data_IF_532415349126
#
_entry.id   IF_532415349126
#
_cell.length_a   1.000
_cell.length_b   1.000
_cell.length_c   1.000
_cell.angle_alpha   90.00
_cell.angle_beta   90.00
_cell.angle_gamma   90.00
#
_symmetry.space_group_name_H-M   'P 1'
#
loop_
_entity.id
_entity.type
_entity.pdbx_description
1 polymer ?
#
# COMPACT_ATOMS: atom_id res chain seq x y z
N UNK A 1 -0.67 30.54 62.21
CA UNK A 1 -0.93 31.92 60.84
C UNK A 1 0.94 31.71 60.62
N UNK A 2 0.97 30.84 59.20
CA UNK A 2 2.40 30.84 58.63
C UNK A 2 1.84 30.33 57.14
N UNK A 3 1.15 31.20 56.30
CA UNK A 3 0.75 30.89 54.91
C UNK A 3 1.99 30.22 53.97
N UNK A 4 2.06 29.02 53.89
CA UNK A 4 3.26 28.25 52.83
C UNK A 4 2.64 29.04 51.17
N UNK A 5 3.36 30.08 50.67
CA UNK A 5 3.54 29.96 49.42
C UNK A 5 4.11 29.29 48.55
N UNK A 6 3.38 28.26 48.05
CA UNK A 6 3.87 27.53 46.90
C UNK A 6 3.86 27.54 45.55
N UNK A 7 5.00 28.48 45.10
CA UNK A 7 5.71 28.97 43.52
C UNK A 7 5.59 27.56 42.88
N UNK A 8 4.48 27.23 42.06
CA UNK A 8 4.45 26.46 40.88
C UNK A 8 4.88 27.03 39.35
N UNK A 9 6.59 26.86 39.82
CA UNK A 9 7.10 26.49 38.36
C UNK A 9 6.94 26.21 37.52
N UNK A 10 5.81 26.74 36.44
CA UNK A 10 5.52 26.30 34.97
C UNK A 10 6.99 25.76 33.94
N UNK A 11 7.49 24.67 34.49
CA UNK A 11 8.48 24.20 33.74
C UNK A 11 8.13 23.79 32.13
N UNK A 12 8.07 25.08 31.32
CA UNK A 12 7.52 24.63 29.82
C UNK A 12 8.76 23.77 28.97
N UNK A 13 8.68 22.52 28.94
CA UNK A 13 9.46 21.72 28.39
C UNK A 13 9.42 22.56 27.06
N UNK A 14 9.94 23.61 26.33
CA UNK A 14 10.03 23.32 24.82
C UNK A 14 10.47 22.21 23.83
N UNK A 15 10.05 21.75 23.70
CA UNK A 15 10.47 20.25 22.65
C UNK A 15 10.81 21.55 21.53
N UNK A 16 12.38 21.39 21.89
CA UNK A 16 13.07 21.43 20.71
C UNK A 16 12.74 20.86 19.92
N UNK A 17 12.17 20.95 18.14
CA UNK A 17 12.38 20.72 17.18
C UNK A 17 13.45 20.25 17.19
N UNK A 18 14.53 19.38 17.45
CA UNK A 18 15.60 18.99 16.33
C UNK A 18 15.71 18.83 15.20
N UNK A 19 16.14 19.22 14.80
CA UNK A 19 16.35 19.22 12.81
C UNK A 19 15.65 17.93 12.47
N UNK A 20 15.15 18.30 11.60
CA UNK A 20 13.96 16.78 10.86
C UNK A 20 15.37 16.49 10.20
N UNK A 21 16.18 16.54 9.64
CA UNK A 21 17.17 15.58 8.94
C UNK A 21 18.55 15.97 9.21
N UNK A 22 19.62 14.60 9.37
CA UNK A 22 20.88 14.86 9.50
C UNK A 22 21.48 15.69 8.26
N UNK A 23 22.90 15.95 7.75
CA UNK A 23 23.47 16.44 7.36
C UNK A 23 23.45 15.70 5.64
N UNK A 24 23.47 14.52 5.84
CA UNK A 24 23.18 13.65 4.60
C UNK A 24 22.07 13.36 3.89
N UNK A 25 20.95 13.67 5.13
CA UNK A 25 19.79 13.45 4.78
C UNK A 25 19.26 14.60 3.93
N UNK A 26 19.76 16.01 4.53
CA UNK A 26 20.07 17.33 3.89
C UNK A 26 20.28 17.06 2.50
N UNK A 27 21.39 16.21 2.36
CA UNK A 27 22.22 16.67 0.91
C UNK A 27 21.26 16.08 -0.08
N UNK A 28 21.26 14.92 0.32
CA UNK A 28 19.73 13.60 -0.29
C UNK A 28 18.89 14.54 -1.06
N UNK A 29 17.88 15.51 -0.03
CA UNK A 29 16.93 15.94 -0.01
C UNK A 29 16.80 17.33 -1.25
N UNK A 30 17.78 18.11 -1.06
CA UNK A 30 18.69 19.03 -1.62
C UNK A 30 18.89 19.03 -3.23
N UNK A 31 19.56 17.68 -3.55
CA UNK A 31 19.66 16.82 -4.59
C UNK A 31 18.58 16.28 -4.98
N UNK A 32 17.73 15.72 -4.91
CA UNK A 32 16.12 15.45 -5.25
C UNK A 32 15.77 17.22 -5.67
N UNK A 33 15.61 17.88 -5.07
CA UNK A 33 14.55 19.04 -5.16
C UNK A 33 15.35 19.59 -6.42
N UNK A 34 16.78 19.85 -6.50
CA UNK A 34 17.58 20.27 -7.32
C UNK A 34 17.26 19.31 -8.99
N UNK A 35 16.65 17.90 -8.58
CA UNK A 35 16.52 17.58 -9.84
C UNK A 35 15.38 17.43 -10.52
N UNK A 36 14.24 18.21 -9.98
CA UNK A 36 13.02 18.09 -10.53
C UNK A 36 12.69 19.63 -10.68
N UNK A 37 13.68 20.31 -10.15
CA UNK A 37 13.73 22.47 -10.46
C UNK A 37 14.44 22.05 -12.68
N UNK A 38 15.12 20.92 -12.39
CA UNK A 38 15.84 20.80 -13.68
C UNK A 38 14.61 20.38 -14.82
N UNK A 39 13.92 19.82 -14.40
CA UNK A 39 12.53 19.05 -14.97
C UNK A 39 13.57 18.20 -16.08
N UNK A 40 14.36 17.74 -15.48
CA UNK A 40 15.38 16.35 -16.58
C UNK A 40 14.35 14.80 -16.44
N UNK A 41 13.56 14.71 -17.00
CA UNK A 41 12.76 13.42 -16.92
C UNK A 41 13.89 12.17 -16.91
N UNK A 42 14.99 12.15 -17.98
CA UNK A 42 15.97 10.96 -17.82
C UNK A 42 16.22 10.56 -16.76
N UNK A 43 16.68 11.81 -16.14
CA UNK A 43 17.80 12.10 -14.56
C UNK A 43 16.90 11.47 -13.47
N UNK A 44 15.50 12.05 -13.03
CA UNK A 44 14.59 11.53 -12.41
C UNK A 44 13.84 10.47 -12.17
N UNK A 45 14.09 9.96 -13.74
CA UNK A 45 13.64 7.95 -14.66
C UNK A 45 15.18 7.65 -13.84
N UNK A 46 16.39 7.71 -14.11
CA UNK A 46 17.62 7.27 -13.34
C UNK A 46 17.25 7.30 -11.61
N UNK A 47 16.70 7.85 -11.16
CA UNK A 47 16.85 8.39 -9.56
C UNK A 47 15.91 7.43 -8.86
N UNK A 48 15.22 6.16 -9.45
CA UNK A 48 14.08 5.85 -8.69
C UNK A 48 14.74 4.24 -8.62
N UNK A 49 14.01 3.79 -7.21
CA UNK A 49 14.43 2.29 -6.83
C UNK A 49 13.35 1.33 -7.56
N UNK A 50 13.63 0.79 -8.06
CA UNK A 50 13.11 0.19 -8.89
C UNK A 50 13.00 -1.44 -8.35
N UNK A 51 11.79 -2.34 -8.67
CA UNK A 51 10.37 -2.35 -9.41
C UNK A 51 9.70 -0.87 -8.60
N UNK A 52 8.92 -0.04 -9.27
CA UNK A 52 8.31 1.22 -8.56
C UNK A 52 7.13 0.85 -8.05
N UNK A 53 6.46 0.41 -7.14
CA UNK A 53 5.05 0.06 -6.72
C UNK A 53 4.15 1.17 -7.12
N UNK A 54 3.08 0.48 -7.79
CA UNK A 54 1.78 1.72 -7.45
C UNK A 54 0.76 0.93 -6.75
N UNK A 55 -0.83 1.93 -6.47
CA UNK A 55 -1.63 1.24 -5.65
C UNK A 55 -2.79 0.45 -6.51
N UNK A 56 -2.45 -0.95 -6.44
CA UNK A 56 -3.44 -2.06 -6.93
C UNK A 56 -5.10 -1.65 -7.55
N UNK A 57 -5.09 -1.72 -8.85
CA UNK A 57 -4.39 -2.42 -9.84
C UNK A 57 -3.54 -1.80 -10.65
N UNK A 58 -3.12 -1.03 -10.51
CA UNK A 58 -2.01 -0.37 -11.02
C UNK A 58 -0.75 -0.83 -11.36
N UNK A 59 -0.12 -1.73 -12.79
CA UNK A 59 1.09 -2.09 -12.76
C UNK A 59 1.79 -1.39 -12.06
N UNK A 60 3.09 -2.10 -11.49
CA UNK A 60 4.28 -1.24 -10.93
C UNK A 60 5.10 -0.96 -12.62
N UNK A 61 6.13 -0.11 -12.15
CA UNK A 61 6.80 -0.16 -13.02
C UNK A 61 8.23 -0.61 -12.97
N UNK A 62 8.87 -0.85 -13.63
CA UNK A 62 10.30 -2.07 -13.90
C UNK A 62 11.57 -1.33 -13.81
N UNK A 63 11.05 -0.30 -14.35
CA UNK A 63 12.76 0.43 -15.10
C UNK A 63 12.23 1.73 -15.41
N UNK A 64 13.73 2.48 -15.40
CA UNK A 64 13.93 4.15 -15.87
C UNK A 64 12.71 3.77 -17.26
N UNK A 65 12.83 3.12 -18.11
CA UNK A 65 12.62 3.09 -19.49
C UNK A 65 11.15 2.91 -19.84
N UNK A 66 10.31 2.02 -18.91
CA UNK A 66 8.88 2.17 -18.79
C UNK A 66 8.58 3.44 -17.75
N UNK A 67 9.70 3.68 -16.53
CA UNK A 67 8.62 5.13 -16.32
C UNK A 67 8.77 6.45 -16.88
N UNK A 68 10.14 6.46 -17.97
CA UNK A 68 9.59 7.53 -19.09
C UNK A 68 8.35 7.46 -19.78
N UNK A 69 8.18 6.31 -20.02
CA UNK A 69 6.90 5.81 -21.14
C UNK A 69 5.76 6.62 -20.08
N UNK A 70 5.81 6.08 -18.63
CA UNK A 70 4.50 6.70 -17.88
C UNK A 70 4.52 7.74 -16.77
N UNK A 71 6.04 8.85 -17.38
CA UNK A 71 6.31 9.63 -16.62
C UNK A 71 5.27 10.72 -16.12
N UNK A 72 4.43 11.24 -16.88
CA UNK A 72 3.40 11.91 -17.16
C UNK A 72 2.22 11.59 -16.48
N UNK A 73 2.08 10.21 -16.51
CA UNK A 73 1.13 9.50 -15.33
C UNK A 73 1.50 9.51 -13.72
N UNK A 74 2.32 9.59 -13.89
CA UNK A 74 2.82 9.53 -12.12
C UNK A 74 3.71 10.83 -11.94
N UNK A 75 4.15 11.56 -12.35
CA UNK A 75 4.81 12.81 -11.47
C UNK A 75 4.05 13.95 -12.71
N UNK A 76 2.72 13.95 -12.29
CA UNK A 76 2.12 15.32 -13.27
C UNK A 76 2.57 16.46 -12.68
N UNK A 77 2.30 17.69 -13.04
CA UNK A 77 2.83 18.91 -12.82
C UNK A 77 2.73 19.56 -11.15
N UNK A 78 1.97 19.09 -10.70
CA UNK A 78 1.40 19.45 -8.99
C UNK A 78 2.55 18.44 -8.86
N UNK A 79 2.82 17.02 -8.69
CA UNK A 79 3.63 16.33 -8.27
C UNK A 79 5.00 16.85 -8.33
N UNK A 80 5.33 17.30 -9.16
CA UNK A 80 6.38 18.20 -9.85
C UNK A 80 6.88 19.56 -9.30
N UNK A 81 5.98 19.97 -8.87
CA UNK A 81 5.93 21.56 -8.58
C UNK A 81 6.07 21.33 -6.75
N UNK A 82 5.23 20.30 -6.09
CA UNK A 82 5.55 20.14 -5.20
C UNK A 82 6.65 19.46 -4.49
N UNK A 83 7.83 18.77 -5.22
CA UNK A 83 8.92 18.18 -4.64
C UNK A 83 9.90 19.41 -5.10
N UNK A 84 9.91 19.85 -6.44
CA UNK A 84 10.47 21.27 -6.74
C UNK A 84 10.74 22.29 -5.48
N UNK A 85 9.54 22.43 -5.18
CA UNK A 85 9.46 23.69 -4.51
C UNK A 85 9.80 23.08 -2.86
N UNK A 86 9.44 22.40 -2.28
CA UNK A 86 9.30 21.74 -1.23
C UNK A 86 10.65 22.04 -0.47
N UNK A 87 10.72 22.54 0.77
CA UNK A 87 11.32 23.41 1.86
C UNK A 87 11.93 21.91 2.82
N UNK A 88 13.52 22.04 3.18
CA UNK A 88 13.63 20.83 3.92
C UNK A 88 12.64 20.84 5.21
N UNK A 89 12.12 21.51 6.15
CA UNK A 89 11.25 21.27 6.96
C UNK A 89 9.85 20.75 6.40
N UNK A 90 9.66 20.15 5.15
CA UNK A 90 8.85 19.48 4.64
C UNK A 90 9.19 17.89 4.38
N UNK A 91 10.71 17.86 4.90
CA UNK A 91 11.18 16.09 4.78
C UNK A 91 11.17 16.00 6.00
N UNK A 92 10.91 14.29 6.39
CA UNK A 92 10.97 13.78 8.10
C UNK A 92 11.52 12.76 7.88
N UNK A 93 12.71 12.74 8.49
CA UNK A 93 13.77 11.65 8.95
C UNK A 93 12.91 10.11 9.83
N UNK A 94 12.42 9.60 8.67
CA UNK A 94 12.04 8.13 9.50
C UNK A 94 12.95 7.05 9.94
N UNK A 95 14.19 7.50 10.01
CA UNK A 95 15.29 6.65 10.56
C UNK A 95 15.82 5.73 9.63
N UNK A 96 15.98 4.19 9.61
CA UNK A 96 15.99 2.96 8.58
C UNK A 96 14.90 3.22 7.27
N UNK A 97 13.80 3.78 7.83
CA UNK A 97 12.72 3.72 6.77
C UNK A 97 13.18 4.84 5.60
N UNK A 98 14.12 5.49 5.53
CA UNK A 98 14.58 6.80 5.11
C UNK A 98 13.54 8.23 5.37
N UNK A 99 13.54 9.19 4.33
CA UNK A 99 13.35 9.98 4.63
C UNK A 99 12.16 10.43 3.73
N UNK A 100 10.78 11.46 4.11
CA UNK A 100 9.58 11.41 3.52
C UNK A 100 9.20 13.07 3.15
N UNK A 101 8.43 13.15 2.10
CA UNK A 101 7.61 14.15 1.93
C UNK A 101 6.64 14.62 2.23
N UNK A 102 6.12 15.63 3.34
CA UNK A 102 4.83 15.93 3.41
C UNK A 102 3.53 14.65 3.73
N UNK A 103 4.30 13.96 4.97
CA UNK A 103 3.81 12.69 5.59
C UNK A 103 3.56 11.46 4.21
N UNK A 104 4.39 11.61 3.60
CA UNK A 104 4.71 10.12 2.62
C UNK A 104 4.21 10.80 1.40
N UNK A 105 4.11 11.85 0.67
CA UNK A 105 3.82 11.64 -0.94
C UNK A 105 5.01 10.94 -1.51
N UNK A 106 6.03 11.59 -1.39
CA UNK A 106 7.22 10.56 -2.11
C UNK A 106 8.06 10.13 -0.54
N UNK A 107 8.69 9.27 -0.61
CA UNK A 107 9.66 8.65 0.41
C UNK A 107 10.92 8.21 -0.42
N UNK A 108 12.10 8.43 0.16
CA UNK A 108 13.66 8.47 -0.39
C UNK A 108 14.39 7.41 0.30
N UNK A 109 15.16 6.66 -0.23
CA UNK A 109 16.19 5.94 0.35
C UNK A 109 17.85 6.51 -0.12
N UNK A 110 18.57 7.32 1.04
CA UNK A 110 19.53 8.06 0.35
C UNK A 110 19.22 9.51 -0.34
N UNK A 111 19.85 9.48 -1.59
CA UNK A 111 19.13 10.38 -2.44
C UNK A 111 18.13 9.89 -3.95
N UNK A 112 18.18 8.61 -3.46
CA UNK A 112 16.98 7.75 -4.27
C UNK A 112 15.78 8.08 -4.05
N UNK A 113 14.71 8.06 -4.91
CA UNK A 113 13.26 7.91 -4.93
C UNK A 113 12.78 6.56 -4.70
N UNK A 114 12.39 6.16 -3.43
CA UNK A 114 11.64 4.52 -3.33
C UNK A 114 10.63 4.13 -3.31
N UNK A 115 10.04 5.12 -2.90
CA UNK A 115 8.33 5.12 -2.89
C UNK A 115 7.03 6.55 -3.19
N UNK A 116 6.53 6.38 -3.97
CA UNK A 116 5.56 7.66 -3.99
C UNK A 116 3.85 7.32 -3.95
N UNK A 117 3.59 7.82 -2.80
CA UNK A 117 2.01 7.70 -2.22
C UNK A 117 1.12 8.24 -3.21
N UNK A 118 1.11 9.45 -3.48
CA UNK A 118 0.66 10.04 -4.51
C UNK A 118 0.47 9.17 -5.73
N UNK A 119 -0.89 10.11 -6.08
CA UNK A 119 -1.81 9.34 -7.40
C UNK A 119 -2.10 10.27 -7.98
N UNK A 120 -1.80 10.47 -9.15
CA UNK A 120 -2.51 11.46 -10.19
C UNK A 120 -3.64 11.38 -10.92
N UNK A 121 -4.42 12.28 -11.63
CA UNK A 121 -5.21 12.13 -12.20
C UNK A 121 -5.76 11.26 -13.18
N UNK A 122 -4.50 11.22 -13.94
CA UNK A 122 -4.33 9.71 -14.45
C UNK A 122 -4.28 8.54 -14.22
N UNK A 123 -3.25 8.52 -13.07
CA UNK A 123 -3.74 7.42 -12.43
C UNK A 123 -4.90 7.07 -11.87
N UNK A 124 -5.63 7.65 -11.37
CA UNK A 124 -6.68 7.38 -10.41
C UNK A 124 -8.05 7.25 -11.67
N UNK A 125 -7.60 7.92 -13.04
CA UNK A 125 -8.78 7.48 -13.91
C UNK A 125 -8.08 6.26 -14.75
N UNK A 126 -6.60 5.70 -14.82
CA UNK A 126 -6.26 4.47 -15.12
C UNK A 126 -7.31 3.48 -14.18
N UNK A 127 -6.68 3.19 -13.57
CA UNK A 127 -7.11 2.61 -12.30
C UNK A 127 -8.77 2.45 -12.22
N UNK A 128 -9.54 3.58 -12.42
CA UNK A 128 -11.02 3.05 -12.51
C UNK A 128 -10.92 2.12 -13.69
N UNK A 129 -10.34 2.78 -14.76
CA UNK A 129 -10.86 1.66 -16.12
C UNK A 129 -10.11 0.14 -15.82
N UNK A 130 -9.10 0.24 -15.46
CA UNK A 130 -8.92 -1.34 -14.91
C UNK A 130 -9.87 -1.84 -13.99
N UNK A 131 -10.06 -1.44 -13.03
CA UNK A 131 -11.34 -2.08 -12.69
C UNK A 131 -12.62 -1.95 -13.15
N UNK A 132 -13.06 -1.02 -13.98
CA UNK A 132 -13.92 -1.49 -15.10
C UNK A 132 -13.98 -2.56 -15.91
N UNK A 133 -12.92 -2.78 -16.50
CA UNK A 133 -12.29 -4.38 -16.92
C UNK A 133 -12.13 -5.40 -16.59
N UNK A 134 -11.69 -5.18 -15.11
CA UNK A 134 -12.08 -6.77 -14.24
C UNK A 134 -13.23 -6.88 -13.83
N UNK A 135 -14.61 -5.76 -13.44
CA UNK A 135 -15.63 -6.21 -13.41
C UNK A 135 -16.79 -6.74 -14.69
N UNK A 136 -16.53 -6.57 -16.29
CA UNK A 136 -16.53 -7.26 -16.96
C UNK A 136 -16.27 -8.82 -17.86
N UNK A 137 -15.35 -8.90 -16.39
CA UNK A 137 -14.86 -10.51 -16.74
C UNK A 137 -14.98 -11.33 -15.22
N UNK A 138 -15.82 -10.38 -14.98
CA UNK A 138 -16.08 -11.29 -13.60
C UNK A 138 -17.51 -12.10 -13.65
N UNK A 139 -18.02 -13.33 -12.88
CA UNK A 139 -19.45 -13.84 -12.99
C UNK A 139 -20.20 -12.61 -12.36
N UNK A 140 -21.61 -12.53 -12.91
CA UNK A 140 -22.89 -11.15 -12.27
C UNK A 140 -22.68 -11.17 -11.44
N UNK A 141 -22.77 -12.09 -9.77
CA UNK A 141 -22.63 -12.10 -8.81
C UNK A 141 -21.65 -11.52 -7.91
N UNK A 142 -20.62 -11.03 -9.08
CA UNK A 142 -19.38 -10.27 -8.01
C UNK A 142 -18.97 -8.92 -8.92
N UNK A 143 -19.75 -9.07 -9.84
CA UNK A 143 -19.76 -7.15 -10.51
C UNK A 143 -19.38 -6.16 -9.76
N UNK A 144 -20.68 -6.55 -8.98
CA UNK A 144 -20.72 -5.20 -7.79
C UNK A 144 -19.32 -5.15 -6.23
N UNK A 145 -18.45 -4.61 -6.63
CA UNK A 145 -17.40 -4.53 -5.61
C UNK A 145 -16.52 -2.51 -5.92
N UNK A 146 -16.48 -2.26 -4.82
CA UNK A 146 -15.64 -0.82 -4.57
C UNK A 146 -13.82 -1.26 -4.85
N UNK A 147 -13.22 -1.62 -4.75
CA UNK A 147 -11.69 -2.44 -4.76
C UNK A 147 -11.68 -3.86 -5.12
N UNK A 148 -10.62 -4.43 -5.88
CA UNK A 148 -10.17 -5.45 -5.84
C UNK A 148 -8.84 -5.83 -4.75
N UNK A 149 -9.39 -6.36 -3.79
CA UNK A 149 -7.99 -6.17 -2.49
C UNK A 149 -6.92 -7.02 -2.75
N UNK A 150 -7.56 -8.64 -2.99
CA UNK A 150 -6.75 -9.91 -3.29
C UNK A 150 -6.91 -10.79 -4.38
N UNK A 151 -5.99 -11.10 -5.17
CA UNK A 151 -6.53 -12.57 -6.02
C UNK A 151 -5.17 -13.49 -5.89
N UNK A 152 -5.22 -14.45 -5.41
CA UNK A 152 -4.32 -15.24 -5.25
C UNK A 152 -4.66 -17.03 -5.15
N UNK A 153 -3.66 -17.51 -5.73
CA UNK A 153 -3.88 -19.22 -5.71
C UNK A 153 -3.36 -19.58 -5.05
N UNK A 154 -4.12 -20.38 -4.20
CA UNK A 154 -2.82 -21.65 -3.17
C UNK A 154 -3.31 -22.88 -3.87
N UNK A 155 -2.89 -24.27 -3.42
CA UNK A 155 -2.46 -25.98 -4.19
C UNK A 155 -4.15 -25.98 -4.51
N UNK A 156 -5.44 -25.89 -3.92
CA UNK A 156 -5.98 -26.06 -3.84
C UNK A 156 -7.49 -25.13 -4.60
N UNK A 157 -7.30 -23.91 -4.47
CA UNK A 157 -8.15 -22.88 -4.88
C UNK A 157 -7.74 -21.62 -5.45
N UNK A 158 -8.63 -21.21 -6.24
CA UNK A 158 -8.33 -19.62 -6.84
C UNK A 158 -9.78 -18.50 -5.92
N UNK A 159 -8.46 -17.80 -5.32
CA UNK A 159 -9.57 -16.98 -4.16
C UNK A 159 -9.56 -15.13 -4.94
N UNK A 160 -9.96 -14.65 -4.83
CA UNK A 160 -10.12 -13.06 -4.59
C UNK A 160 -11.29 -12.39 -3.53
N UNK A 161 -10.29 -11.38 -2.82
CA UNK A 161 -11.06 -10.28 -1.89
C UNK A 161 -11.38 -9.30 -2.78
N UNK A 162 -12.55 -8.76 -2.12
CA UNK A 162 -13.07 -7.63 -2.57
C UNK A 162 -13.62 -6.99 -1.46
N UNK A 163 -12.85 -5.38 -1.67
CA UNK A 163 -14.02 -4.68 -0.72
C UNK A 163 -15.48 -3.80 -1.54
N UNK A 164 -16.47 -4.05 -0.18
CA UNK A 164 -17.54 -4.02 -1.01
C UNK A 164 -18.36 -2.39 -0.70
N UNK A 165 -18.95 -1.97 -1.13
CA UNK A 165 -19.57 -0.35 -1.21
C UNK A 165 -19.34 0.26 0.32
N UNK A 166 -20.26 -1.42 1.28
CA UNK A 166 -20.53 -0.78 2.64
C UNK A 166 -19.81 -0.76 3.53
N UNK A 167 -18.12 -1.17 2.93
CA UNK A 167 -16.57 -0.34 4.16
C UNK A 167 -16.99 -2.43 4.48
N UNK A 168 -17.03 -3.09 4.16
CA UNK A 168 -17.16 -4.79 4.46
C UNK A 168 -16.55 -5.76 3.18
N UNK A 169 -15.63 -6.72 3.18
CA UNK A 169 -15.42 -7.46 2.36
C UNK A 169 -15.86 -8.37 2.16
N UNK A 170 -16.16 -8.98 0.36
CA UNK A 170 -16.45 -10.20 0.14
C UNK A 170 -15.08 -11.18 0.04
N UNK A 171 -14.79 -12.80 0.21
CA UNK A 171 -14.42 -13.56 -0.18
C UNK A 171 -15.03 -14.45 -1.54
N UNK A 172 -14.77 -14.91 -2.67
CA UNK A 172 -15.22 -15.42 -3.55
C UNK A 172 -14.03 -16.46 -4.29
N UNK A 173 -14.72 -17.70 -4.06
CA UNK A 173 -13.31 -19.02 -4.27
C UNK A 173 -14.00 -20.03 -5.04
N UNK A 174 -13.22 -20.58 -6.05
CA UNK A 174 -14.04 -21.64 -7.24
C UNK A 174 -12.05 -22.44 -6.95
N UNK A 175 -11.99 -23.31 -7.04
CA UNK A 175 -10.90 -24.51 -7.91
C UNK A 175 -10.10 -23.92 -8.86
N UNK A 176 -8.77 -24.56 -8.74
CA UNK A 176 -7.97 -23.63 -9.59
C UNK A 176 -7.86 -23.16 -11.09
N UNK A 177 -8.66 -23.87 -11.42
CA UNK A 177 -8.66 -24.30 -12.81
C UNK A 177 -9.62 -23.57 -13.28
N UNK A 178 -10.85 -22.98 -12.68
CA UNK A 178 -11.68 -22.53 -12.96
C UNK A 178 -11.86 -20.43 -13.10
N UNK A 179 -12.77 -20.12 -14.26
CA UNK A 179 -12.80 -18.95 -14.57
C UNK A 179 -13.24 -17.90 -13.46
N UNK A 180 -13.25 -16.75 -13.48
CA UNK A 180 -14.02 -16.01 -12.14
C UNK A 180 -15.09 -15.67 -13.21
N UNK A 181 -14.95 -15.63 -14.61
CA UNK A 181 -16.55 -15.64 -15.00
C UNK A 181 -17.29 -16.56 -15.01
N UNK A 182 -17.14 -18.02 -14.70
CA UNK A 182 -18.02 -18.81 -13.76
C UNK A 182 -18.49 -18.70 -12.57
N UNK A 183 -19.62 -18.83 -12.06
CA UNK A 183 -20.10 -18.84 -10.87
C UNK A 183 -18.93 -19.37 -9.70
N UNK A 184 -18.98 -18.49 -8.66
CA UNK A 184 -18.12 -19.17 -7.59
C UNK A 184 -18.58 -20.15 -7.02
N UNK A 185 -17.97 -21.11 -6.21
CA UNK A 185 -18.43 -22.15 -5.75
C UNK A 185 -18.74 -21.90 -4.24
N UNK A 186 -17.88 -20.74 -3.90
CA UNK A 186 -18.05 -20.00 -2.38
C UNK A 186 -18.26 -18.45 -2.63
N UNK A 187 -18.81 -17.93 -1.73
CA UNK A 187 -19.08 -16.72 -1.60
C UNK A 187 -19.37 -16.09 -0.03
N UNK A 188 -18.57 -15.51 0.62
CA UNK A 188 -18.72 -14.81 1.85
C UNK A 188 -18.68 -13.60 2.33
N UNK A 189 -19.81 -13.11 2.65
CA UNK A 189 -19.77 -11.30 2.57
C UNK A 189 -19.89 -11.25 4.03
N UNK A 190 -19.86 -9.51 4.46
CA UNK A 190 -19.39 -9.25 6.13
C UNK A 190 -18.34 -9.73 6.28
N UNK A 191 -17.44 -9.55 5.57
CA UNK A 191 -15.93 -9.65 5.80
C UNK A 191 -15.43 -8.74 6.80
N UNK A 192 -14.02 -8.50 7.24
CA UNK A 192 -13.29 -7.33 7.93
C UNK A 192 -11.82 -7.88 7.88
N UNK A 193 -11.28 -6.77 7.62
CA UNK A 193 -9.92 -6.49 7.92
C UNK A 193 -9.13 -6.23 8.96
N UNK A 194 -7.60 -6.94 9.74
CA UNK A 194 -7.54 -6.84 11.00
C UNK A 194 -5.75 -6.39 10.54
N UNK A 195 -5.18 -5.30 11.20
CA UNK A 195 -3.86 -5.06 10.75
C UNK A 195 -2.93 -5.50 11.66
N UNK A 196 -1.52 -5.65 11.41
CA UNK A 196 -0.93 -6.67 12.35
C UNK A 196 0.46 -5.84 12.24
N UNK A 197 0.37 -4.59 12.92
CA UNK A 197 1.00 -3.75 13.14
C UNK A 197 0.93 -3.04 11.94
N UNK A 198 2.54 -2.01 12.25
CA UNK A 198 2.67 -1.06 11.37
C UNK A 198 3.55 -1.38 9.66
N UNK A 199 3.48 -2.64 9.94
CA UNK A 199 4.78 -3.26 8.97
C UNK A 199 3.63 -3.13 6.87
N UNK A 200 2.15 -3.79 7.58
CA UNK A 200 1.10 -3.68 6.44
C UNK A 200 1.14 -5.28 6.35
N UNK A 201 1.18 -5.85 7.10
CA UNK A 201 0.47 -7.38 7.61
C UNK A 201 -0.48 -6.85 7.97
N UNK A 202 -1.32 -8.09 7.69
CA UNK A 202 -3.21 -7.72 8.00
C UNK A 202 -3.63 -8.98 7.64
N UNK A 203 -4.96 -9.30 8.09
CA UNK A 203 -5.55 -10.43 7.98
C UNK A 203 -7.18 -9.95 7.74
N UNK A 204 -7.96 -10.61 6.26
CA UNK A 204 -9.40 -10.78 5.83
C UNK A 204 -9.95 -11.66 6.56
N UNK A 205 -11.14 -11.64 7.49
CA UNK A 205 -12.03 -12.48 8.59
C UNK A 205 -13.20 -12.84 8.02
N UNK A 206 -13.67 -13.83 7.40
CA UNK A 206 -15.09 -14.28 7.30
C UNK A 206 -15.57 -15.49 8.12
N UNK A 207 -16.74 -15.14 8.41
CA UNK A 207 -17.47 -16.50 9.17
C UNK A 207 -18.98 -16.97 8.45
N UNK A 208 -18.89 -18.07 8.79
CA UNK A 208 -20.45 -18.92 7.90
C UNK A 208 -20.57 -20.19 8.81
N UNK A 209 -21.73 -19.92 9.34
CA UNK A 209 -22.18 -20.63 10.45
C UNK A 209 -21.22 -21.18 11.45
N UNK A 210 -20.72 -22.37 11.80
CA UNK A 210 -19.40 -22.74 12.69
C UNK A 210 -18.33 -22.39 11.92
N UNK A 211 -17.65 -22.09 10.73
CA UNK A 211 -16.49 -22.35 10.09
C UNK A 211 -16.02 -20.54 10.28
N UNK A 212 -14.73 -20.69 9.82
CA UNK A 212 -14.40 -19.37 10.05
C UNK A 212 -13.01 -19.55 8.87
N UNK A 213 -12.71 -18.50 8.14
CA UNK A 213 -12.49 -18.29 7.13
C UNK A 213 -10.97 -16.88 7.23
N UNK A 214 -9.79 -16.99 7.84
CA UNK A 214 -9.20 -16.53 7.74
C UNK A 214 -7.88 -16.31 6.70
N UNK A 215 -7.58 -15.19 5.60
CA UNK A 215 -6.53 -15.25 4.77
C UNK A 215 -5.72 -13.75 5.54
N UNK A 216 -4.43 -14.28 5.58
CA UNK A 216 -3.68 -13.82 6.05
C UNK A 216 -2.80 -13.20 4.93
N UNK A 217 -2.60 -11.78 4.85
CA UNK A 217 -1.72 -11.33 3.75
C UNK A 217 -0.02 -10.76 4.74
N UNK A 218 0.73 -11.53 3.92
CA UNK A 218 2.24 -11.34 4.83
C UNK A 218 3.20 -10.45 3.73
N UNK A 219 2.91 -9.13 4.13
CA UNK A 219 3.92 -8.14 3.36
C UNK A 219 5.40 -7.86 3.99
N UNK A 220 5.89 -8.41 5.11
CA UNK A 220 6.27 -8.64 6.09
C UNK A 220 7.08 -10.37 6.43
N UNK A 221 7.91 -10.86 5.82
CA UNK A 221 8.06 -12.14 6.44
C UNK A 221 9.44 -12.88 6.14
N UNK A 222 10.07 -13.42 6.37
CA UNK A 222 11.01 -14.37 5.94
C UNK A 222 11.23 -14.76 4.08
N UNK A 223 11.97 -14.84 3.48
CA UNK A 223 11.90 -15.46 2.03
C UNK A 223 11.16 -16.35 1.77
N UNK A 224 11.23 -17.15 2.31
CA UNK A 224 9.93 -18.38 2.60
C UNK A 224 8.49 -18.20 2.87
N UNK A 225 8.01 -16.96 2.86
CA UNK A 225 6.84 -16.65 3.67
C UNK A 225 6.28 -16.59 2.49
N UNK A 226 4.96 -17.37 2.30
CA UNK A 226 4.37 -17.37 1.21
C UNK A 226 3.50 -16.16 1.19
N UNK A 227 2.86 -15.40 0.15
CA UNK A 227 2.61 -14.13 -0.24
C UNK A 227 0.84 -13.95 0.70
N UNK A 228 0.01 -15.26 0.90
CA UNK A 228 -1.28 -15.16 1.67
C UNK A 228 -1.06 -16.64 2.16
N UNK A 229 -1.56 -16.40 3.43
CA UNK A 229 -2.25 -17.77 3.94
C UNK A 229 -3.69 -17.47 3.89
N UNK A 230 -4.38 -18.96 3.71
CA UNK A 230 -5.35 -19.66 4.17
C UNK A 230 -5.65 -20.22 5.21
N UNK A 231 -6.43 -19.76 6.41
CA UNK A 231 -6.72 -20.67 7.25
C UNK A 231 -8.28 -21.15 7.27
N UNK A 232 -8.52 -22.25 7.43
CA UNK A 232 -10.54 -22.71 8.11
C UNK A 232 -10.41 -23.36 9.12
N UNK A 233 -10.81 -22.66 9.77
CA UNK A 233 -11.62 -23.56 11.10
C UNK A 233 -12.70 -23.87 11.30
N UNK A 234 -13.11 -25.17 11.84
CA UNK A 234 -14.63 -25.17 12.15
C UNK A 234 -14.87 -25.70 13.97
N UNK A 235 -15.73 -24.62 14.52
CA UNK A 235 -15.91 -24.96 16.02
C UNK A 235 -14.48 -24.66 16.45
N UNK A 236 -13.30 -23.65 16.16
CA UNK A 236 -12.07 -23.64 17.16
C UNK A 236 -10.94 -25.04 16.01
N UNK A 237 -11.22 -25.38 15.92
CA UNK A 237 -10.36 -26.56 15.43
C UNK A 237 -9.97 -26.37 13.78
N UNK A 238 -8.48 -25.88 13.79
CA UNK A 238 -8.21 -25.58 12.41
C UNK A 238 -8.16 -26.86 11.81
N UNK A 239 -8.73 -26.93 9.62
CA UNK A 239 -9.16 -28.09 9.21
C UNK A 239 -8.70 -27.45 8.00
N UNK A 240 -8.01 -26.61 7.98
CA UNK A 240 -7.27 -26.19 6.72
C UNK A 240 -6.19 -25.05 6.57
N UNK A 241 -4.95 -25.30 6.18
CA UNK A 241 -3.78 -24.31 5.88
C UNK A 241 -3.25 -24.43 4.67
N UNK A 242 -3.40 -23.52 3.62
CA UNK A 242 -2.55 -23.17 2.77
C UNK A 242 -1.89 -22.07 2.52
N UNK A 243 -0.52 -22.31 2.55
CA UNK A 243 -0.12 -21.28 1.41
C UNK A 243 -0.40 -20.76 0.11
N UNK A 244 -0.38 -19.58 -0.50
CA UNK A 244 -0.65 -19.01 -1.75
C UNK A 244 -0.54 -18.16 -1.83
N UNK A 245 -0.03 -17.71 -3.70
CA UNK A 245 0.32 -16.81 -4.18
C UNK A 245 -0.58 -15.39 -5.17
N UNK A 246 -0.19 -14.56 -4.98
CA UNK A 246 -0.66 -13.84 -5.71
C UNK A 246 -0.79 -13.79 -7.24
N UNK A 247 -1.19 -13.27 -7.70
CA UNK A 247 -1.62 -13.23 -9.56
C UNK A 247 -2.49 -11.21 -9.49
N UNK A 248 -1.95 -11.33 -10.86
CA UNK A 248 -2.69 -10.00 -10.99
C UNK A 248 -3.79 -10.36 -12.63
#
# INVERSE_FOLDING_TARGET
MKNLLIFISALTASTAFADNLNANELKDVQSVIKLFKNKNITAISNNIVYPLHREEPIPGIANATQMKQRFNQVFDTQLIQEIANSKPSQWESMGWRGVMLNGGTLWLDGHKIKAINYSSDAEQKYKAQLISQQKNQLHSSLKNFKTPELQFKTAKFQVRIDAMPNGKYRYASWGTKQSQATKPDLILNQGRVEMDGSGGNHHYIFNSGTYQYVVYRNVLGASETPDVTLEVTQKGKKILSQAGKLFK
#
